data_IF_037472306953
#
_entry.id   IF_037472306953
#
_cell.length_a   1.000
_cell.length_b   1.000
_cell.length_c   1.000
_cell.angle_alpha   90.00
_cell.angle_beta   90.00
_cell.angle_gamma   90.00
#
_symmetry.space_group_name_H-M   'P 1'
#
loop_
_entity.id
_entity.type
_entity.pdbx_description
1 polymer ?
#
# COMPACT_ATOMS: atom_id res chain seq x y z
N UNK A 1 -9.11 -21.99 -25.23
CA UNK A 1 -9.82 -20.40 -25.35
C UNK A 1 -10.90 -20.44 -24.03
N UNK A 2 -12.24 -21.30 -23.97
CA UNK A 2 -13.19 -21.08 -23.17
C UNK A 2 -12.46 -21.44 -21.83
N UNK A 3 -12.14 -22.88 -21.80
CA UNK A 3 -11.53 -23.56 -20.53
C UNK A 3 -10.55 -22.91 -19.95
N UNK A 4 -9.78 -22.05 -20.30
CA UNK A 4 -8.53 -21.50 -19.47
C UNK A 4 -9.40 -20.78 -18.97
N UNK A 5 -10.91 -19.92 -19.77
CA UNK A 5 -11.49 -18.73 -19.20
C UNK A 5 -12.30 -19.07 -18.07
N UNK A 6 -12.70 -20.01 -17.94
CA UNK A 6 -13.57 -20.48 -17.01
C UNK A 6 -12.22 -20.73 -15.96
N UNK A 7 -11.48 -22.07 -16.36
CA UNK A 7 -10.27 -21.84 -14.57
C UNK A 7 -9.94 -20.47 -14.28
N UNK A 8 -9.93 -19.42 -14.92
CA UNK A 8 -9.79 -17.80 -14.29
C UNK A 8 -10.75 -17.11 -13.51
N UNK A 9 -12.04 -17.45 -14.04
CA UNK A 9 -12.90 -17.28 -13.25
C UNK A 9 -13.16 -18.20 -12.11
N UNK A 10 -13.32 -19.70 -12.37
CA UNK A 10 -13.09 -20.48 -10.21
C UNK A 10 -12.00 -19.87 -9.57
N UNK A 11 -10.89 -19.59 -9.60
CA UNK A 11 -9.78 -18.58 -9.21
C UNK A 11 -10.23 -17.25 -8.60
N UNK A 12 -10.71 -16.43 -9.77
CA UNK A 12 -11.32 -15.18 -9.21
C UNK A 12 -12.11 -15.09 -7.94
N UNK A 13 -13.45 -16.08 -8.40
CA UNK A 13 -14.42 -16.55 -7.64
C UNK A 13 -14.17 -16.69 -6.20
N UNK A 14 -12.73 -17.97 -6.03
CA UNK A 14 -11.83 -18.05 -4.82
C UNK A 14 -11.25 -16.89 -4.37
N UNK A 15 -10.84 -16.09 -4.70
CA UNK A 15 -10.23 -14.82 -3.77
C UNK A 15 -11.17 -13.67 -3.41
N UNK A 16 -12.47 -13.58 -4.31
CA UNK A 16 -13.35 -12.51 -3.81
C UNK A 16 -14.19 -13.07 -2.31
N UNK A 17 -14.47 -14.88 -2.28
CA UNK A 17 -15.19 -15.33 -1.05
C UNK A 17 -13.58 -15.62 0.14
N UNK A 18 -12.70 -14.90 -0.32
CA UNK A 18 -11.53 -15.06 0.24
C UNK A 18 -11.38 -13.76 1.25
N UNK A 19 -11.49 -12.77 0.27
CA UNK A 19 -11.33 -11.82 0.79
C UNK A 19 -11.86 -11.01 2.19
N UNK A 20 -11.14 -10.80 3.13
CA UNK A 20 -11.24 -10.34 4.46
C UNK A 20 -11.66 -11.27 4.94
N UNK A 21 -11.31 -12.59 5.14
CA UNK A 21 -11.52 -13.99 5.67
C UNK A 21 -10.15 -14.38 5.91
N UNK A 22 -8.99 -14.57 5.19
CA UNK A 22 -7.95 -15.14 5.07
C UNK A 22 -6.79 -13.95 4.29
N UNK A 23 -5.72 -13.61 4.55
CA UNK A 23 -4.46 -12.61 3.93
C UNK A 23 -4.70 -13.68 2.64
N UNK A 24 -4.75 -12.63 1.80
CA UNK A 24 -4.21 -13.09 0.35
C UNK A 24 -2.91 -12.26 -0.01
N UNK A 25 -1.67 -12.80 -0.26
CA UNK A 25 -0.54 -12.15 -0.87
C UNK A 25 0.06 -12.74 -2.18
N UNK A 26 0.49 -11.87 -2.97
CA UNK A 26 0.66 -12.25 -4.56
C UNK A 26 2.09 -11.88 -5.03
N UNK A 27 3.36 -13.00 -5.26
CA UNK A 27 4.44 -12.55 -5.50
C UNK A 27 4.72 -12.59 -6.41
N UNK A 28 4.75 -11.45 -7.61
CA UNK A 28 5.45 -11.30 -9.01
C UNK A 28 6.41 -11.37 -9.03
N UNK A 29 6.91 -12.70 -9.42
CA UNK A 29 8.34 -13.03 -9.84
C UNK A 29 8.61 -13.14 -11.19
N UNK A 30 7.79 -12.77 -11.97
CA UNK A 30 7.75 -12.41 -13.32
C UNK A 30 6.80 -12.20 -14.47
N UNK A 31 7.16 -12.60 -15.54
CA UNK A 31 5.52 -12.40 -16.68
C UNK A 31 4.34 -12.48 -16.07
N UNK A 32 3.63 -11.63 -15.67
CA UNK A 32 2.19 -11.95 -15.44
C UNK A 32 1.28 -11.06 -16.74
N UNK A 33 0.75 -11.41 -17.30
CA UNK A 33 0.16 -11.18 -18.45
C UNK A 33 -1.63 -11.23 -18.92
N UNK A 34 -2.21 -10.44 -19.17
CA UNK A 34 -3.59 -10.72 -19.36
C UNK A 34 -4.80 -11.37 -17.96
N UNK A 35 -5.66 -11.94 -18.29
CA UNK A 35 -6.67 -13.01 -17.29
C UNK A 35 -5.45 -12.97 -15.96
N UNK A 36 -4.26 -13.14 -16.06
CA UNK A 36 -3.45 -13.71 -14.77
C UNK A 36 -3.28 -12.37 -13.85
N UNK A 37 -3.76 -11.17 -14.24
CA UNK A 37 -2.91 -10.17 -13.70
C UNK A 37 -4.74 -9.77 -12.81
N UNK A 38 -5.46 -10.02 -12.83
CA UNK A 38 -6.66 -10.05 -11.82
C UNK A 38 -7.06 -10.90 -10.95
N UNK A 39 -6.15 -12.13 -10.42
CA UNK A 39 -6.01 -12.63 -9.29
C UNK A 39 -5.29 -12.11 -8.60
N UNK A 40 -3.86 -11.30 -8.53
CA UNK A 40 -3.45 -10.79 -7.69
C UNK A 40 -3.89 -9.12 -7.34
N UNK A 41 -4.70 -8.60 -8.71
CA UNK A 41 -5.60 -7.55 -8.41
C UNK A 41 -6.92 -7.87 -7.36
N UNK A 42 -7.30 -9.16 -7.03
CA UNK A 42 -7.76 -9.25 -5.65
C UNK A 42 -7.22 -9.65 -4.79
N UNK A 43 -6.35 -9.79 -4.70
CA UNK A 43 -5.51 -10.04 -3.40
C UNK A 43 -5.31 -8.85 -2.82
N UNK A 44 -4.59 -8.83 -1.26
CA UNK A 44 -4.10 -7.75 -0.62
C UNK A 44 -3.19 -6.93 -0.85
N UNK A 45 -1.71 -8.21 -0.76
CA UNK A 45 -0.82 -7.22 -0.97
C UNK A 45 -0.27 -7.86 -2.19
N UNK A 46 0.69 -7.09 -2.97
CA UNK A 46 1.14 -7.29 -4.60
C UNK A 46 2.57 -6.96 -4.13
N UNK A 47 3.68 -7.99 -4.24
CA UNK A 47 4.95 -7.53 -4.25
C UNK A 47 5.44 -8.06 -5.35
N UNK A 48 6.83 -7.19 -6.24
CA UNK A 48 6.76 -7.51 -7.12
C UNK A 48 8.34 -7.47 -7.46
N UNK A 49 9.23 -8.21 -7.95
CA UNK A 49 10.73 -8.08 -8.14
C UNK A 49 11.19 -6.92 -9.71
N UNK A 50 12.23 -6.05 -9.19
CA UNK A 50 12.45 -4.91 -10.33
C UNK A 50 12.93 -5.26 -10.98
N UNK A 51 12.86 -5.10 -12.50
CA UNK A 51 13.37 -5.45 -13.77
C UNK A 51 13.73 -6.71 -14.37
N UNK A 52 12.30 -7.83 -13.41
CA UNK A 52 12.09 -9.31 -13.66
C UNK A 52 10.73 -9.33 -13.81
N UNK A 53 9.97 -8.51 -13.34
CA UNK A 53 8.55 -8.89 -13.03
C UNK A 53 7.53 -7.97 -13.79
N UNK A 54 6.41 -8.17 -14.40
CA UNK A 54 5.74 -7.46 -15.32
C UNK A 54 4.30 -7.89 -15.09
N UNK A 55 3.54 -6.80 -15.49
CA UNK A 55 1.82 -7.10 -15.42
C UNK A 55 1.29 -6.17 -16.25
N UNK A 56 0.55 -6.86 -17.52
CA UNK A 56 -0.30 -5.88 -17.95
C UNK A 56 -1.49 -6.38 -19.20
N UNK A 57 -2.46 -5.99 -18.55
CA UNK A 57 -3.81 -6.83 -19.30
C UNK A 57 -3.28 -7.09 -21.15
N UNK A 58 -2.81 -6.19 -21.81
CA UNK A 58 -2.67 -5.59 -22.98
C UNK A 58 -1.37 -5.84 -22.86
N UNK A 59 -0.57 -6.54 -24.13
CA UNK A 59 1.22 -6.49 -23.92
C UNK A 59 1.77 -5.33 -25.08
N UNK A 60 2.62 -5.19 -25.24
CA UNK A 60 3.53 -4.26 -25.94
C UNK A 60 3.15 -4.16 -27.48
N UNK A 61 2.96 -5.56 -28.18
CA UNK A 61 2.71 -5.71 -29.31
C UNK A 61 1.36 -5.53 -30.14
N UNK A 62 0.52 -5.25 -28.96
CA UNK A 62 -0.74 -5.11 -29.10
C UNK A 62 -1.23 -3.52 -28.79
N UNK A 63 -0.53 -2.81 -28.06
CA UNK A 63 -0.59 -1.23 -27.21
C UNK A 63 -0.45 -1.06 -29.29
N UNK A 64 0.87 -1.28 -29.47
CA UNK A 64 1.62 -0.54 -30.59
C UNK A 64 0.53 -1.16 -31.96
N UNK A 65 0.07 -2.24 -32.04
CA UNK A 65 -1.18 -2.54 -33.18
C UNK A 65 -2.18 -1.13 -33.43
N UNK A 66 -2.64 -1.18 -31.89
CA UNK A 66 -3.91 -0.34 -31.66
C UNK A 66 -4.02 1.21 -31.70
N UNK A 67 -2.73 1.60 -30.79
CA UNK A 67 -2.27 3.10 -30.52
C UNK A 67 -1.41 3.55 -30.99
N UNK A 68 -0.29 2.94 -32.47
CA UNK A 68 0.51 3.27 -32.72
C UNK A 68 1.88 3.73 -31.61
N UNK A 69 1.48 3.26 -30.44
CA UNK A 69 2.65 3.96 -29.42
C UNK A 69 3.43 2.60 -29.41
N UNK A 70 4.84 3.05 -29.43
CA UNK A 70 6.33 2.11 -28.86
C UNK A 70 6.73 2.24 -27.64
N UNK A 71 6.39 1.25 -26.78
CA UNK A 71 6.80 1.37 -25.39
C UNK A 71 7.34 -0.15 -24.96
N UNK A 72 8.25 -0.09 -23.88
CA UNK A 72 9.12 -1.35 -23.94
C UNK A 72 8.28 -2.26 -22.66
N UNK A 73 8.32 -3.34 -22.31
CA UNK A 73 7.96 -4.58 -21.31
C UNK A 73 7.90 -3.49 -19.72
N UNK A 74 9.01 -2.50 -19.83
CA UNK A 74 9.53 -2.44 -18.09
C UNK A 74 8.79 -1.14 -17.79
N UNK A 75 8.84 -0.58 -18.98
CA UNK A 75 7.81 1.06 -19.16
C UNK A 75 6.17 0.92 -19.25
N UNK A 76 5.70 -0.54 -19.90
CA UNK A 76 4.70 -0.34 -19.49
C UNK A 76 3.62 -1.00 -18.33
N UNK A 77 4.71 -1.96 -17.66
CA UNK A 77 4.00 -2.84 -16.43
C UNK A 77 5.23 -3.41 -15.63
N UNK A 78 6.53 -2.59 -15.90
CA UNK A 78 7.30 -2.99 -14.73
C UNK A 78 7.01 -2.78 -13.36
N UNK A 79 7.89 -3.38 -12.16
CA UNK A 79 7.56 -3.46 -11.23
C UNK A 79 7.36 -1.78 -10.46
N UNK A 80 8.48 -1.03 -11.38
CA UNK A 80 8.50 0.48 -10.73
C UNK A 80 7.30 1.19 -11.01
N UNK A 81 7.10 0.96 -12.13
CA UNK A 81 5.64 1.43 -12.96
C UNK A 81 4.75 1.64 -11.84
N UNK A 82 4.47 0.16 -11.65
CA UNK A 82 3.29 0.03 -10.99
C UNK A 82 3.35 -0.05 -9.49
N UNK A 83 4.23 0.27 -8.31
CA UNK A 83 4.41 1.24 -7.29
C UNK A 83 4.67 2.36 -7.23
N UNK A 84 4.68 3.45 -8.53
CA UNK A 84 4.85 4.42 -8.54
C UNK A 84 4.48 5.15 -8.84
N UNK A 85 3.40 4.91 -9.71
CA UNK A 85 2.25 5.44 -10.93
C UNK A 85 0.92 4.69 -10.73
N UNK A 86 1.09 3.60 -11.08
CA UNK A 86 -0.07 3.16 -10.86
C UNK A 86 -0.85 2.66 -9.82
N UNK A 87 -0.40 2.47 -8.69
CA UNK A 87 -0.73 1.93 -7.02
C UNK A 87 -1.43 0.66 -7.60
N UNK A 88 -1.22 -0.25 -8.20
CA UNK A 88 -1.01 -1.76 -8.21
C UNK A 88 -0.12 -2.47 -7.57
N UNK A 89 1.16 -2.07 -6.93
CA UNK A 89 2.15 -2.76 -6.30
C UNK A 89 2.32 -2.00 -5.39
N UNK A 90 2.53 -3.08 -4.01
CA UNK A 90 2.77 -2.78 -2.63
C UNK A 90 3.95 -2.56 -2.16
N UNK A 91 4.85 -3.25 -2.61
CA UNK A 91 6.26 -3.55 -2.57
C UNK A 91 6.93 -3.83 -4.01
N UNK A 92 8.15 -3.34 -4.27
CA UNK A 92 9.28 -3.79 -5.03
C UNK A 92 10.24 -4.31 -3.97
N UNK A 93 11.40 -5.33 -4.26
CA UNK A 93 11.84 -5.67 -4.14
C UNK A 93 12.98 -6.06 -5.03
N UNK A 94 14.40 -6.06 -4.48
CA UNK A 94 15.61 -6.07 -5.99
C UNK A 94 15.70 -7.13 -6.32
N UNK A 95 15.31 -8.26 -5.63
CA UNK A 95 15.41 -9.68 -5.75
C UNK A 95 14.32 -10.78 -5.55
N UNK A 96 14.34 -12.15 -5.29
CA UNK A 96 13.14 -13.19 -5.02
C UNK A 96 13.50 -13.55 -4.13
N UNK A 97 14.57 -13.24 -3.24
CA UNK A 97 14.74 -13.87 -1.72
C UNK A 97 14.39 -12.96 -1.01
N UNK A 98 15.16 -11.89 -1.30
CA UNK A 98 14.55 -10.20 -0.67
C UNK A 98 12.92 -10.47 -0.60
N UNK A 99 11.98 -10.55 -1.72
CA UNK A 99 10.88 -10.56 -1.75
C UNK A 99 10.15 -11.57 -0.81
N UNK A 100 10.70 -12.69 -0.83
CA UNK A 100 10.33 -14.10 0.22
C UNK A 100 10.46 -13.56 1.58
N UNK A 101 11.61 -12.95 1.73
CA UNK A 101 12.07 -12.63 3.44
C UNK A 101 10.96 -11.41 3.41
N UNK A 102 10.58 -10.25 2.83
CA UNK A 102 9.81 -9.11 3.14
C UNK A 102 7.75 -9.91 3.46
N UNK A 103 7.87 -10.83 2.61
CA UNK A 103 6.43 -11.43 2.77
C UNK A 103 6.40 -12.18 4.23
N UNK A 104 7.82 -12.94 4.63
CA UNK A 104 7.68 -13.28 5.78
C UNK A 104 7.18 -12.22 6.73
N UNK A 105 7.79 -11.12 6.75
CA UNK A 105 7.96 -9.89 7.52
C UNK A 105 6.41 -9.28 7.71
N UNK A 106 6.14 -9.33 6.64
CA UNK A 106 4.82 -9.22 6.44
C UNK A 106 3.63 -9.95 7.28
N UNK A 107 3.67 -11.04 7.14
CA UNK A 107 3.29 -12.43 7.64
C UNK A 107 3.61 -12.14 9.59
N UNK A 108 4.21 -11.60 9.78
CA UNK A 108 4.58 -11.31 11.11
C UNK A 108 3.49 -10.11 11.68
N UNK A 109 3.14 -9.90 10.79
CA UNK A 109 2.17 -8.24 11.61
C UNK A 109 0.85 -8.63 11.31
N UNK A 110 0.42 -9.79 10.64
CA UNK A 110 -1.20 -10.59 10.20
C UNK A 110 -1.44 -10.96 11.00
N UNK A 111 -2.77 -11.56 11.52
CA UNK A 111 -3.69 -12.61 11.33
C UNK A 111 -3.77 -13.43 10.64
N UNK A 112 -3.87 -15.20 11.30
CA UNK A 112 -3.68 -15.63 10.34
C UNK A 112 -5.38 -15.83 9.62
N UNK A 113 -6.20 -15.34 10.23
CA UNK A 113 -7.45 -15.25 9.48
C UNK A 113 -8.00 -14.01 10.43
N UNK A 114 -9.48 -13.47 10.09
CA UNK A 114 -10.06 -12.72 10.42
C UNK A 114 -11.05 -13.00 11.99
N UNK A 115 -11.12 -14.00 12.69
CA UNK A 115 -11.24 -14.30 13.76
C UNK A 115 -10.64 -14.50 14.30
N UNK A 116 -9.06 -14.24 14.70
CA UNK A 116 -7.71 -14.00 15.34
C UNK A 116 -7.10 -12.57 15.73
N UNK A 117 -6.64 -12.35 16.15
CA UNK A 117 -5.91 -11.45 16.92
C UNK A 117 -4.45 -11.19 16.29
N UNK A 118 -3.47 -10.03 15.47
CA UNK A 118 -1.79 -10.69 15.19
C UNK A 118 -1.38 -11.37 15.85
N UNK A 119 -0.20 -11.86 15.15
CA UNK A 119 0.77 -12.30 16.53
C UNK A 119 1.26 -11.37 17.34
N UNK A 120 1.09 -11.34 18.46
CA UNK A 120 1.63 -11.16 19.94
C UNK A 120 3.50 -11.49 19.89
N UNK A 121 4.17 -10.08 19.93
CA UNK A 121 5.78 -10.50 19.64
C UNK A 121 6.37 -9.93 21.48
N UNK A 122 7.09 -10.55 21.87
CA UNK A 122 7.75 -9.79 22.95
C UNK A 122 8.81 -8.81 22.63
N UNK A 123 8.41 -8.06 23.53
CA UNK A 123 9.00 -6.05 23.51
C UNK A 123 9.93 -5.92 24.49
N UNK A 124 11.18 -5.30 23.93
CA UNK A 124 11.91 -4.72 24.79
C UNK A 124 11.99 -3.39 25.01
N UNK A 125 11.59 -2.47 24.14
CA UNK A 125 11.24 -0.97 24.00
C UNK A 125 10.24 -0.91 25.52
N UNK A 126 10.72 0.35 26.02
CA UNK A 126 10.23 0.93 26.97
C UNK A 126 9.16 1.95 26.62
N UNK A 127 7.97 1.34 27.01
CA UNK A 127 6.57 2.19 26.96
C UNK A 127 6.62 3.38 27.27
N UNK A 128 7.24 3.32 28.78
CA UNK A 128 7.69 5.28 29.27
C UNK A 128 8.56 5.81 28.16
N UNK A 129 9.09 5.31 27.05
CA UNK A 129 10.70 6.42 26.20
C UNK A 129 10.24 7.00 25.94
N UNK A 130 10.69 8.05 26.63
CA UNK A 130 10.58 9.82 26.00
C UNK A 130 11.55 9.85 24.66
N UNK A 131 11.21 10.84 23.90
CA UNK A 131 11.51 10.97 22.39
C UNK A 131 12.05 12.95 22.44
N UNK A 132 13.03 12.96 23.24
CA UNK A 132 13.04 14.89 23.08
C UNK A 132 13.42 15.16 21.72
N UNK A 133 13.84 14.37 20.37
CA UNK A 133 13.44 14.91 19.16
C UNK A 133 12.17 15.10 18.92
N UNK A 134 10.94 14.73 19.21
CA UNK A 134 10.03 15.03 18.91
C UNK A 134 9.18 16.00 19.40
N UNK A 135 9.87 16.94 20.81
CA UNK A 135 9.73 18.36 20.65
C UNK A 135 10.03 19.54 19.78
N UNK A 136 10.78 18.79 18.80
CA UNK A 136 11.37 19.71 17.48
C UNK A 136 10.91 19.43 16.49
N UNK A 137 10.43 18.50 15.97
CA UNK A 137 10.34 17.41 14.47
C UNK A 137 9.71 18.72 13.42
N UNK A 138 8.51 19.09 14.58
CA UNK A 138 7.52 20.27 13.64
C UNK A 138 8.25 21.94 13.61
N UNK A 139 8.78 22.47 12.42
CA UNK A 139 9.40 23.53 12.19
C UNK A 139 8.66 24.85 13.22
N UNK A 140 9.09 25.88 13.40
CA UNK A 140 8.18 26.96 14.04
C UNK A 140 7.55 27.78 12.64
N UNK A 141 8.35 27.86 11.71
CA UNK A 141 7.33 28.18 10.07
C UNK A 141 6.65 27.58 9.95
N UNK A 142 5.23 27.30 9.52
CA UNK A 142 4.45 26.88 9.58
C UNK A 142 4.75 26.94 7.88
N UNK A 143 5.39 27.71 6.98
CA UNK A 143 5.39 26.95 5.75
C UNK A 143 6.77 26.08 5.73
N UNK A 144 7.66 25.45 6.42
CA UNK A 144 8.50 25.03 5.81
C UNK A 144 7.87 23.21 6.72
N UNK A 145 8.20 22.36 5.76
CA UNK A 145 7.51 20.98 5.80
C UNK A 145 8.16 20.14 6.45
N UNK A 146 8.29 19.16 7.17
CA UNK A 146 8.80 17.88 7.70
C UNK A 146 8.18 16.45 7.40
N UNK A 147 9.30 15.62 7.56
CA UNK A 147 9.18 14.29 7.19
C UNK A 147 8.04 13.06 8.13
N UNK A 148 7.03 13.43 8.00
CA UNK A 148 6.24 12.36 9.53
C UNK A 148 6.56 11.40 9.67
N UNK A 149 7.41 10.39 8.95
CA UNK A 149 8.23 9.41 9.09
C UNK A 149 9.28 9.68 10.56
N UNK A 150 9.47 11.07 10.61
CA UNK A 150 10.35 11.51 11.69
C UNK A 150 9.79 11.26 13.14
N UNK A 151 8.41 11.07 13.02
CA UNK A 151 7.55 11.51 13.92
C UNK A 151 6.79 9.96 14.69
N UNK A 152 6.49 8.89 13.39
CA UNK A 152 5.95 7.63 13.14
C UNK A 152 7.25 6.77 13.93
N UNK A 153 8.58 6.78 13.81
CA UNK A 153 9.35 6.29 13.69
C UNK A 153 9.86 6.03 15.42
N UNK A 154 9.80 7.21 16.17
CA UNK A 154 10.28 7.60 17.41
C UNK A 154 9.03 6.96 18.35
N UNK A 155 7.64 6.91 17.59
CA UNK A 155 6.55 6.47 18.48
C UNK A 155 6.55 4.94 18.57
N UNK A 156 6.74 4.40 17.75
CA UNK A 156 6.64 2.64 17.25
C UNK A 156 7.79 1.81 17.63
N UNK A 157 7.60 0.81 18.18
CA UNK A 157 7.95 -0.24 19.18
C UNK A 157 9.92 -0.52 18.39
N UNK A 158 11.20 -0.20 18.58
CA UNK A 158 11.64 -0.46 18.08
C UNK A 158 12.24 0.57 17.30
N UNK A 159 11.83 1.55 17.13
CA UNK A 159 11.95 2.72 15.91
C UNK A 159 11.34 1.99 14.80
N UNK A 160 10.51 1.60 14.28
CA UNK A 160 10.71 -0.23 13.47
C UNK A 160 8.94 0.26 12.54
N UNK A 161 9.67 0.28 10.69
CA UNK A 161 7.95 0.40 10.66
C UNK A 161 8.33 -0.20 9.17
N UNK A 162 6.88 -0.90 9.05
CA UNK A 162 7.19 -1.20 7.96
C UNK A 162 6.01 -0.45 6.97
N UNK A 163 6.53 -0.22 5.96
CA UNK A 163 6.00 1.32 4.87
C UNK A 163 5.10 0.10 3.91
N UNK A 164 4.50 0.43 3.52
CA UNK A 164 3.36 0.21 2.71
C UNK A 164 3.03 0.89 1.41
N UNK A 165 3.54 0.93 -0.26
CA UNK A 165 3.24 1.77 -1.13
C UNK A 165 4.31 2.90 -0.85
N UNK A 166 5.40 2.68 -0.53
CA UNK A 166 6.51 4.15 -0.11
C UNK A 166 6.34 4.65 -1.51
N UNK A 167 6.21 4.12 -2.84
CA UNK A 167 6.83 4.85 -4.16
C UNK A 167 5.80 5.39 -4.60
N UNK A 168 4.16 5.58 -3.79
CA UNK A 168 2.97 6.35 -4.67
C UNK A 168 1.84 6.31 -3.51
N UNK A 169 1.69 7.53 -4.04
CA UNK A 169 0.75 8.52 -3.21
C UNK A 169 0.93 9.13 -2.22
N UNK A 170 2.90 9.67 -2.20
CA UNK A 170 3.78 10.00 -1.22
C UNK A 170 3.27 10.81 -0.04
N UNK A 171 2.30 11.55 -0.03
CA UNK A 171 1.54 12.68 0.54
C UNK A 171 0.71 11.78 1.43
N UNK A 172 0.63 10.21 1.81
CA UNK A 172 0.41 9.88 2.94
C UNK A 172 1.16 8.51 3.02
N UNK A 173 1.26 8.30 4.34
CA UNK A 173 1.85 7.22 4.60
C UNK A 173 1.42 6.20 5.00
N UNK A 174 1.08 4.99 4.40
CA UNK A 174 0.41 3.53 5.50
C UNK A 174 1.52 2.76 5.82
N UNK A 175 1.36 2.05 6.65
CA UNK A 175 2.08 0.57 6.91
C UNK A 175 2.12 0.04 8.29
N UNK A 176 2.76 -0.99 8.32
CA UNK A 176 2.58 -1.77 9.74
C UNK A 176 3.54 -1.09 10.71
N UNK A 177 3.57 -1.54 11.80
CA UNK A 177 4.13 -1.45 13.25
C UNK A 177 4.09 -2.03 14.36
N UNK A 178 4.98 -1.64 15.43
CA UNK A 178 4.28 -2.64 17.17
C UNK A 178 4.36 -1.56 17.67
N UNK A 179 3.34 -1.53 19.13
CA UNK A 179 3.35 -1.09 20.00
C UNK A 179 3.00 -2.00 21.26
N UNK A 180 4.23 -2.13 21.83
CA UNK A 180 4.25 -3.19 23.08
C UNK A 180 3.89 -4.49 22.87
N UNK A 181 4.44 -4.53 21.41
CA UNK A 181 4.50 -5.95 20.81
C UNK A 181 3.25 -6.32 19.89
N UNK A 182 2.28 -5.51 20.03
CA UNK A 182 1.22 -5.70 19.09
C UNK A 182 1.21 -5.16 18.06
N UNK A 183 0.72 -5.49 16.78
CA UNK A 183 0.64 -4.73 15.19
C UNK A 183 -0.41 -3.30 15.37
N UNK A 184 0.06 -2.62 14.84
CA UNK A 184 -0.85 -1.49 14.55
C UNK A 184 -0.46 -1.37 13.29
N UNK A 185 -1.45 -0.65 12.30
CA UNK A 185 -1.75 -0.28 11.27
C UNK A 185 -1.38 2.11 11.32
N UNK A 186 -0.39 1.66 10.89
CA UNK A 186 0.03 3.42 10.91
C UNK A 186 -0.93 4.30 9.52
N UNK A 187 -1.50 5.28 9.68
CA UNK A 187 -2.17 5.99 8.78
C UNK A 187 -1.62 7.29 8.86
N UNK A 188 -0.89 8.18 8.16
CA UNK A 188 -0.22 9.19 8.58
C UNK A 188 -0.33 10.74 7.39
N UNK A 189 -0.49 11.83 7.44
CA UNK A 189 -0.41 12.34 6.17
C UNK A 189 1.26 12.94 5.81
N UNK A 190 1.65 13.25 5.09
CA UNK A 190 3.27 13.37 4.67
C UNK A 190 3.34 15.06 4.52
N UNK A 191 3.67 15.96 4.81
CA UNK A 191 3.40 17.55 4.75
C UNK A 191 5.27 17.95 3.93
N UNK A 192 6.01 16.66 4.03
CA UNK A 192 7.43 16.92 3.04
C UNK A 192 6.57 16.47 1.57
N UNK A 193 5.63 15.76 0.98
CA UNK A 193 5.22 15.68 -0.11
C UNK A 193 3.71 16.72 -0.52
N UNK A 194 4.01 16.94 -1.32
CA UNK A 194 2.32 18.08 -1.58
C UNK A 194 1.84 18.78 0.00
N UNK A 195 2.44 18.95 0.65
CA UNK A 195 1.91 19.74 1.84
C UNK A 195 0.86 18.91 2.61
N UNK A 196 1.29 17.43 2.31
CA UNK A 196 0.32 16.54 2.83
C UNK A 196 -1.43 16.75 2.60
N UNK A 197 -1.71 17.17 1.64
CA UNK A 197 -3.08 17.06 1.01
C UNK A 197 -3.15 15.82 0.84
N UNK A 198 -4.69 15.48 0.91
CA UNK A 198 -5.52 14.54 0.05
C UNK A 198 -5.54 14.55 -1.18
N UNK A 199 -5.59 13.84 -1.67
CA UNK A 199 -5.78 13.58 -3.60
C UNK A 199 -6.33 11.68 -3.64
N UNK A 200 -6.69 11.86 -4.85
CA UNK A 200 -7.34 10.67 -5.19
C UNK A 200 -6.34 9.54 -5.09
N UNK A 201 -5.19 9.68 -5.41
CA UNK A 201 -4.57 8.35 -5.10
C UNK A 201 -3.86 8.16 -3.57
N UNK A 202 -3.74 9.31 -2.79
CA UNK A 202 -3.92 9.08 -1.30
C UNK A 202 -4.87 8.64 -0.84
N UNK A 203 -6.07 9.01 -1.15
CA UNK A 203 -8.03 8.50 -0.66
C UNK A 203 -7.76 6.90 -0.83
N UNK A 204 -7.39 6.51 -2.23
CA UNK A 204 -7.50 5.25 -2.57
C UNK A 204 -6.20 4.05 -1.83
N UNK A 205 -5.50 4.75 -1.92
CA UNK A 205 -4.30 4.46 -0.90
C UNK A 205 -4.64 3.67 0.61
N UNK A 206 -4.92 4.88 1.25
CA UNK A 206 -5.78 4.74 3.05
C UNK A 206 -6.99 4.51 3.12
N UNK A 207 -7.60 4.46 1.69
CA UNK A 207 -9.17 3.86 1.92
C UNK A 207 -8.96 1.88 2.37
N UNK A 208 -8.22 1.73 1.36
CA UNK A 208 -7.74 0.24 1.10
C UNK A 208 -7.08 -0.29 2.34
N UNK A 209 -5.75 0.51 2.88
CA UNK A 209 -4.87 0.04 3.79
C UNK A 209 -6.35 -0.07 5.02
N UNK A 210 -6.52 1.09 5.36
CA UNK A 210 -7.57 1.01 6.65
C UNK A 210 -8.75 -0.41 6.67
N UNK A 211 -9.57 -0.34 5.68
CA UNK A 211 -10.32 -1.42 5.70
C UNK A 211 -9.68 -2.64 5.70
N UNK A 212 -8.32 -2.35 5.02
CA UNK A 212 -7.29 -4.16 5.11
C UNK A 212 -7.32 -4.17 7.19
N UNK A 213 -7.03 -3.42 6.99
CA UNK A 213 -6.55 -3.87 9.02
C UNK A 213 -7.57 -3.75 9.98
N UNK A 214 -9.34 -3.16 9.53
CA UNK A 214 -10.14 -3.63 10.27
C UNK A 214 -10.90 -4.68 9.78
N UNK A 215 -10.87 -5.25 8.92
CA UNK A 215 -10.64 -6.72 8.52
C UNK A 215 -10.29 -7.84 9.25
N UNK A 216 -9.54 -7.26 9.73
CA UNK A 216 -8.01 -8.23 10.44
C UNK A 216 -7.92 -7.70 11.16
N UNK A 217 -8.61 -7.18 12.23
CA UNK A 217 -8.64 -6.69 13.91
C UNK A 217 -6.93 -6.21 14.29
N UNK A 218 -6.60 -5.32 13.22
CA UNK A 218 -5.20 -4.81 13.02
C UNK A 218 -5.70 -3.17 13.81
N UNK A 219 -5.41 -2.63 15.24
CA UNK A 219 -6.23 -1.26 15.46
C UNK A 219 -5.21 -0.86 14.34
N UNK A 220 -5.80 0.84 14.38
CA UNK A 220 -5.06 2.33 13.53
C UNK A 220 -4.75 2.69 14.80
N UNK A 221 -3.78 3.85 14.34
CA UNK A 221 -3.06 4.95 14.97
C UNK A 221 -3.09 5.28 13.37
N UNK A 222 -3.65 7.22 13.72
CA UNK A 222 -3.27 7.82 12.91
C UNK A 222 -2.23 8.58 13.40
N UNK A 223 -1.84 9.65 12.73
CA UNK A 223 -1.12 10.91 12.51
C UNK A 223 -1.87 12.11 11.41
N UNK A 224 -2.24 12.96 12.02
CA UNK A 224 -3.25 14.11 11.12
C UNK A 224 -2.29 14.92 11.15
N UNK A 225 -1.76 15.31 9.66
CA UNK A 225 -1.72 17.25 9.19
C UNK A 225 -1.77 16.83 7.85
N UNK A 226 -3.44 17.44 8.08
CA UNK A 226 -3.93 18.26 6.57
C UNK A 226 -4.36 18.91 6.30
N UNK A 227 -4.20 19.85 5.58
CA UNK A 227 -4.70 21.54 5.01
C UNK A 227 -6.25 21.54 4.04
N UNK A 228 -6.17 19.99 3.56
CA UNK A 228 -6.98 20.24 2.72
C UNK A 228 -6.96 18.65 1.80
N UNK A 229 -7.86 18.66 0.41
CA UNK A 229 -7.57 18.58 -0.65
C UNK A 229 -7.23 18.96 -1.63
N UNK A 230 -5.96 18.36 -2.30
CA UNK A 230 -5.48 18.56 -3.50
C UNK A 230 -6.72 19.86 -4.86
N UNK A 231 -6.90 21.23 -4.70
CA UNK A 231 -7.38 21.75 -5.47
C UNK A 231 -7.01 21.56 -7.47
N UNK A 232 -7.80 21.46 -8.06
CA UNK A 232 -7.61 21.21 -9.77
C UNK A 232 -8.97 20.75 -10.06
N UNK A 233 -9.31 21.46 -11.11
CA UNK A 233 -10.13 21.06 -12.51
C UNK A 233 -9.75 19.03 -12.82
N UNK A 234 -8.66 18.85 -12.65
CA UNK A 234 -8.45 17.31 -13.17
C UNK A 234 -8.90 16.54 -12.21
N UNK A 235 -8.58 16.94 -10.78
CA UNK A 235 -8.98 16.15 -9.60
C UNK A 235 -10.75 16.14 -9.46
N UNK A 236 -11.43 17.60 -9.90
CA UNK A 236 -12.50 16.83 -9.73
C UNK A 236 -13.14 16.25 -11.40
N UNK A 237 -12.67 16.63 -12.63
CA UNK A 237 -12.95 15.53 -13.15
C UNK A 237 -12.74 14.03 -13.53
N UNK A 238 -11.66 13.68 -12.79
CA UNK A 238 -11.39 12.39 -12.38
C UNK A 238 -11.94 12.07 -11.18
N UNK A 239 -12.93 12.52 -10.65
CA UNK A 239 -13.64 12.23 -9.50
C UNK A 239 -13.35 12.39 -7.95
N UNK A 240 -12.79 13.33 -7.75
CA UNK A 240 -12.26 13.23 -6.45
C UNK A 240 -13.72 13.28 -4.92
N UNK A 241 -14.81 13.55 -5.21
CA UNK A 241 -15.77 13.46 -4.58
C UNK A 241 -15.80 11.79 -4.52
N UNK A 242 -15.85 10.72 -5.15
CA UNK A 242 -16.15 9.57 -4.95
C UNK A 242 -14.78 9.17 -4.22
N UNK A 243 -13.64 9.16 -4.82
CA UNK A 243 -11.83 9.03 -4.25
C UNK A 243 -12.38 9.09 -3.27
N UNK A 244 -12.23 10.37 -2.74
CA UNK A 244 -12.04 10.81 -0.91
C UNK A 244 -13.08 10.08 0.00
N UNK A 245 -14.71 10.36 -0.30
CA UNK A 245 -15.25 9.71 0.03
C UNK A 245 -14.87 8.24 0.66
N UNK A 246 -13.57 7.46 0.00
CA UNK A 246 -13.17 6.53 0.38
C UNK A 246 -12.90 6.08 1.52
N UNK A 247 -11.83 6.87 2.16
CA UNK A 247 -11.54 7.46 3.31
C UNK A 247 -12.56 7.27 4.42
N UNK A 248 -13.23 8.18 4.46
CA UNK A 248 -14.56 8.72 5.04
C UNK A 248 -15.21 7.57 5.26
N UNK A 249 -15.70 6.91 4.45
CA UNK A 249 -16.29 5.32 4.24
C UNK A 249 -15.73 4.10 5.10
N UNK A 250 -13.92 4.14 4.83
CA UNK A 250 -13.23 3.18 5.73
C UNK A 250 -13.06 3.51 6.81
N UNK A 251 -12.96 4.83 7.28
CA UNK A 251 -13.04 5.54 8.71
C UNK A 251 -14.62 5.37 9.81
N UNK A 252 -15.78 5.33 8.96
CA UNK A 252 -16.85 5.26 9.68
C UNK A 252 -17.89 3.77 9.75
#
# INVERSE_FOLDING_TARGET
GVGSLAGYASIFYQNTMASGVVPQISAILGPCAGGACYSPALTDFIFMVKEKSHMFITGPDVVKAVTHETVEKEELGGAYVHSSKSGVTHFVCDTEEETLMSIRELLSFLPSNNMEDAPSLPCSDDIRRETETLQTVIPDDPNVPYDMKDVIEPVVDNHYFFEVMSHFAKNVVVGFARLGGQSVGIVANQPAFLAGVLDIDASDKAARFIRFCDCFNIPLVTFEDVPGFLPGCQQEHDGIIRHGAKIVYAYA
#
